data_IF_594253346600
#
_entry.id   IF_594253346600
#
_cell.length_a   1.000
_cell.length_b   1.000
_cell.length_c   1.000
_cell.angle_alpha   90.00
_cell.angle_beta   90.00
_cell.angle_gamma   90.00
#
_symmetry.space_group_name_H-M   'P 1'
#
loop_
_entity.id
_entity.type
_entity.pdbx_description
1 polymer ?
#
# COMPACT_ATOMS: atom_id res chain seq x y z
N UNK A 1 -17.19 20.07 31.17
CA UNK A 1 -17.00 21.04 30.50
C UNK A 1 -18.32 21.29 29.45
N UNK A 2 -18.81 21.96 29.43
CA UNK A 2 -20.06 21.35 28.39
C UNK A 2 -19.86 22.57 27.23
N UNK A 3 -18.75 23.20 27.29
CA UNK A 3 -18.25 23.59 25.73
C UNK A 3 -17.31 22.92 25.07
N UNK A 4 -16.82 21.55 26.05
CA UNK A 4 -15.59 21.07 24.92
C UNK A 4 -14.43 21.71 25.33
N UNK A 5 -13.57 21.01 25.05
CA UNK A 5 -12.07 21.24 24.87
C UNK A 5 -11.86 21.40 23.65
N UNK A 6 -11.17 22.88 23.02
CA UNK A 6 -10.20 22.97 21.69
C UNK A 6 -9.26 22.43 22.31
N UNK A 7 -8.04 21.24 21.27
CA UNK A 7 -6.95 21.45 21.44
C UNK A 7 -6.42 21.32 19.88
N UNK A 8 -5.46 22.62 20.31
CA UNK A 8 -4.82 22.80 19.22
C UNK A 8 -3.66 22.36 18.90
N UNK A 9 -3.09 22.10 17.88
CA UNK A 9 -1.90 20.61 17.46
C UNK A 9 -0.05 21.62 17.52
N UNK A 10 0.15 20.89 18.30
CA UNK A 10 1.68 21.66 18.55
C UNK A 10 2.22 21.71 17.14
N UNK A 11 2.19 20.62 16.36
CA UNK A 11 3.30 21.03 15.10
C UNK A 11 2.55 21.89 13.89
N UNK A 12 3.59 22.79 13.88
CA UNK A 12 3.66 24.34 13.33
C UNK A 12 3.24 24.23 11.78
N UNK A 13 3.69 22.75 11.12
CA UNK A 13 3.51 22.43 9.57
C UNK A 13 1.67 21.96 9.10
N UNK A 14 1.13 22.07 10.38
CA UNK A 14 -0.51 21.71 9.78
C UNK A 14 -1.11 23.08 9.72
N UNK A 15 -0.53 24.24 10.50
CA UNK A 15 -1.09 25.18 10.81
C UNK A 15 -0.59 25.89 9.63
N UNK A 16 -1.88 26.55 8.93
CA UNK A 16 -1.94 27.38 7.61
C UNK A 16 -1.69 28.73 7.88
N UNK A 17 -1.92 29.47 9.38
CA UNK A 17 -1.24 30.37 9.71
C UNK A 17 0.10 30.51 10.51
N UNK A 18 1.32 29.57 10.03
CA UNK A 18 2.31 29.38 10.22
C UNK A 18 3.51 29.24 9.51
N UNK A 19 4.54 30.48 9.28
CA UNK A 19 5.31 30.34 8.15
C UNK A 19 5.91 29.15 7.78
N UNK A 20 5.82 27.98 8.69
CA UNK A 20 6.28 27.04 8.40
C UNK A 20 5.66 26.00 8.04
N UNK A 21 3.92 26.02 7.60
CA UNK A 21 2.58 25.85 6.97
C UNK A 21 3.20 24.71 5.74
N UNK A 22 3.06 22.96 5.71
CA UNK A 22 3.73 22.79 4.47
C UNK A 22 2.16 21.75 3.91
N UNK A 23 1.37 22.30 2.52
CA UNK A 23 0.47 21.66 2.30
C UNK A 23 0.87 19.75 1.73
N UNK A 24 -0.20 19.42 2.00
CA UNK A 24 -0.19 17.73 2.38
C UNK A 24 0.35 16.72 3.45
N UNK A 25 0.93 17.62 4.81
CA UNK A 25 0.87 16.88 5.92
C UNK A 25 -0.42 16.83 6.68
N UNK A 26 -0.58 15.43 7.23
CA UNK A 26 -1.69 14.45 7.58
C UNK A 26 -1.57 14.23 9.11
N UNK A 27 -0.21 14.56 9.41
CA UNK A 27 0.22 14.19 10.90
C UNK A 27 1.71 14.21 11.05
N UNK A 28 1.52 14.57 12.69
CA UNK A 28 3.10 14.41 13.28
C UNK A 28 3.23 14.58 14.52
N UNK A 29 4.20 14.56 14.85
CA UNK A 29 4.34 14.65 16.83
C UNK A 29 5.76 15.61 16.83
N UNK A 30 5.47 16.43 17.67
CA UNK A 30 7.18 17.55 18.29
C UNK A 30 6.86 16.38 19.69
N UNK A 31 8.85 16.48 19.54
CA UNK A 31 9.10 15.84 21.10
C UNK A 31 10.28 17.02 21.49
N UNK A 32 10.57 17.00 22.83
CA UNK A 32 11.66 17.66 23.50
C UNK A 32 12.14 17.24 24.87
N UNK A 33 13.15 16.82 24.97
CA UNK A 33 14.08 16.64 26.16
C UNK A 33 14.99 17.18 26.29
N UNK A 34 16.01 17.56 27.28
CA UNK A 34 16.99 18.07 27.56
C UNK A 34 18.72 17.04 26.79
N UNK A 35 18.17 15.93 27.13
CA UNK A 35 19.11 14.77 26.20
C UNK A 35 18.84 14.50 24.85
N UNK A 36 17.69 14.46 24.46
CA UNK A 36 16.92 14.60 22.97
C UNK A 36 17.00 15.62 22.00
N UNK A 37 17.25 17.03 22.32
CA UNK A 37 17.01 17.97 22.16
C UNK A 37 15.66 17.87 21.68
N UNK A 38 15.37 18.68 20.57
CA UNK A 38 14.30 18.72 19.51
C UNK A 38 14.10 17.36 18.77
N UNK A 39 12.79 17.16 18.41
CA UNK A 39 12.48 16.07 17.42
C UNK A 39 10.98 16.52 17.04
N UNK A 40 11.12 15.77 15.88
CA UNK A 40 10.21 16.27 14.74
C UNK A 40 9.67 15.10 13.61
N UNK A 41 8.86 14.24 14.00
CA UNK A 41 7.99 13.09 13.14
C UNK A 41 7.07 13.54 12.21
N UNK A 42 6.53 13.63 10.72
CA UNK A 42 6.20 14.06 9.97
C UNK A 42 5.86 13.23 9.14
N UNK A 43 4.62 13.22 8.79
CA UNK A 43 4.09 12.42 7.35
C UNK A 43 2.73 13.41 6.24
N UNK A 44 3.57 13.14 5.23
CA UNK A 44 3.17 14.33 4.64
C UNK A 44 2.54 12.51 3.47
N UNK A 45 1.42 13.44 2.67
CA UNK A 45 0.70 12.85 1.58
C UNK A 45 0.55 13.38 0.15
N UNK A 46 1.00 13.23 -0.88
CA UNK A 46 0.89 14.17 -2.19
C UNK A 46 0.65 12.79 -3.68
N UNK A 47 0.40 13.19 -4.29
CA UNK A 47 -0.31 12.28 -5.80
C UNK A 47 0.42 10.48 -5.42
N UNK A 48 -0.09 9.80 -4.23
CA UNK A 48 -0.10 8.85 -3.87
C UNK A 48 0.99 8.63 -3.17
N UNK A 49 1.93 9.60 -3.34
CA UNK A 49 3.42 9.07 -2.33
C UNK A 49 3.28 9.32 -0.97
N UNK A 50 3.32 8.89 0.13
CA UNK A 50 3.53 8.89 1.40
C UNK A 50 4.75 8.85 1.98
N UNK A 51 5.51 10.12 2.55
CA UNK A 51 6.61 10.48 3.06
C UNK A 51 6.58 10.67 4.52
N UNK A 52 7.45 10.17 5.21
CA UNK A 52 8.11 9.93 6.57
C UNK A 52 9.31 10.72 6.80
N UNK A 53 9.05 12.14 6.98
CA UNK A 53 10.49 12.73 7.76
C UNK A 53 10.43 12.69 9.09
N UNK A 54 11.58 11.81 9.39
CA UNK A 54 12.35 12.23 11.15
C UNK A 54 13.00 13.31 11.01
N UNK A 55 13.13 14.07 12.08
CA UNK A 55 14.32 14.66 12.79
C UNK A 55 14.72 14.48 13.95
N UNK A 56 16.28 13.79 14.11
CA UNK A 56 16.47 14.37 16.07
C UNK A 56 17.36 15.20 16.19
N UNK A 57 17.68 15.18 17.54
CA UNK A 57 18.41 16.41 18.33
C UNK A 57 18.68 17.90 17.10
N UNK A 58 17.43 18.05 16.66
CA UNK A 58 17.06 19.11 15.79
C UNK A 58 17.73 20.59 16.20
N UNK A 59 17.86 21.72 16.26
CA UNK A 59 17.71 22.78 16.26
C UNK A 59 16.43 23.68 15.98
N UNK A 60 16.26 25.07 16.93
CA UNK A 60 14.60 25.54 17.02
C UNK A 60 15.12 26.96 15.83
N UNK A 61 14.38 27.20 15.19
CA UNK A 61 13.35 26.59 14.45
C UNK A 61 13.94 26.09 12.96
N UNK A 62 15.21 25.34 12.94
CA UNK A 62 16.20 25.02 11.80
C UNK A 62 15.18 23.66 11.22
N UNK A 63 14.37 22.80 12.27
CA UNK A 63 13.89 21.48 11.87
C UNK A 63 12.93 21.35 11.47
N UNK A 64 12.09 22.57 11.50
CA UNK A 64 11.09 22.96 10.61
C UNK A 64 11.11 22.44 8.81
N UNK A 65 12.01 23.89 8.80
CA UNK A 65 12.96 23.86 7.18
C UNK A 65 13.89 22.58 7.16
N UNK A 66 14.59 21.99 7.65
CA UNK A 66 14.91 20.39 7.42
C UNK A 66 13.53 19.68 7.29
N UNK A 67 12.39 19.27 7.83
CA UNK A 67 11.78 18.68 7.65
C UNK A 67 11.26 19.27 6.33
N UNK A 68 10.91 20.19 6.14
CA UNK A 68 10.21 21.10 4.57
C UNK A 68 11.15 20.36 3.03
N UNK A 69 12.50 20.50 3.42
CA UNK A 69 13.55 20.18 2.52
C UNK A 69 13.38 18.65 2.24
N UNK A 70 13.20 17.81 3.42
CA UNK A 70 13.36 16.54 3.49
C UNK A 70 12.05 15.97 2.76
N UNK A 71 10.99 16.60 3.13
CA UNK A 71 9.87 16.32 2.06
C UNK A 71 10.04 16.95 0.62
N UNK A 72 10.63 18.16 0.18
CA UNK A 72 10.28 18.41 -0.76
C UNK A 72 11.30 17.56 -1.51
N UNK A 73 12.29 17.15 -1.11
CA UNK A 73 13.41 16.43 -1.95
C UNK A 73 12.66 14.58 -2.11
N UNK A 74 11.94 14.19 -1.02
CA UNK A 74 11.46 13.07 -1.58
C UNK A 74 10.09 12.87 -2.64
N UNK A 75 9.45 14.15 -2.83
CA UNK A 75 8.14 14.31 -3.69
C UNK A 75 8.92 14.86 -4.56
N UNK A 76 9.85 15.70 -4.91
CA UNK A 76 10.70 16.25 -6.26
C UNK A 76 11.14 14.59 -6.69
N UNK A 77 12.00 13.97 -6.31
CA UNK A 77 12.53 12.89 -6.84
C UNK A 77 12.32 11.53 -6.83
N UNK A 78 11.08 11.03 -6.17
CA UNK A 78 10.71 9.99 -6.17
C UNK A 78 8.67 9.56 -6.56
N UNK A 79 8.36 8.82 -7.19
CA UNK A 79 7.16 8.68 -7.70
C UNK A 79 6.40 7.54 -7.15
N UNK A 80 5.40 6.92 -6.11
CA UNK A 80 4.66 5.86 -6.38
C UNK A 80 3.75 5.50 -7.61
N UNK A 81 4.39 4.00 -8.20
CA UNK A 81 3.58 3.37 -9.28
C UNK A 81 2.65 2.23 -8.39
N UNK A 82 2.11 2.15 -9.51
CA UNK A 82 0.86 0.73 -9.32
C UNK A 82 1.27 -0.23 -9.81
N UNK A 83 1.57 -0.96 -9.46
CA UNK A 83 2.60 -2.22 -10.00
C UNK A 83 1.20 -3.70 -10.67
N UNK A 84 -0.20 -3.01 -10.84
CA UNK A 84 -0.89 -3.81 -11.35
C UNK A 84 -1.45 -2.81 -13.39
N UNK A 85 -0.46 -2.00 -13.22
CA UNK A 85 -0.98 -0.96 -14.16
C UNK A 85 0.58 -1.57 -15.26
N UNK A 86 1.70 -2.09 -14.30
CA UNK A 86 2.65 -2.00 -15.30
C UNK A 86 3.22 -3.71 -15.09
N UNK A 87 3.07 -4.24 -14.24
CA UNK A 87 3.23 -5.74 -14.19
C UNK A 87 2.59 -6.65 -14.99
N UNK A 88 4.06 -7.20 -15.81
CA UNK A 88 3.36 -7.97 -17.49
C UNK A 88 3.88 -9.76 -17.13
N UNK A 89 4.87 -9.61 -16.13
CA UNK A 89 5.91 -10.81 -15.84
C UNK A 89 4.70 -12.36 -14.93
N UNK A 90 3.75 -11.41 -13.98
CA UNK A 90 3.19 -12.44 -12.72
C UNK A 90 1.91 -11.88 -12.73
N UNK A 91 1.23 -11.23 -14.37
CA UNK A 91 -0.01 -11.12 -14.34
C UNK A 91 -0.86 -11.73 -14.34
N UNK A 92 -2.14 -12.25 -14.10
CA UNK A 92 -2.98 -13.15 -14.12
C UNK A 92 -3.35 -13.37 -15.26
N UNK A 93 -3.62 -12.75 -16.44
CA UNK A 93 -3.79 -12.78 -17.62
C UNK A 93 -2.48 -13.47 -18.69
N UNK A 94 -1.35 -14.07 -18.34
CA UNK A 94 -0.35 -14.22 -18.47
C UNK A 94 -0.72 -15.77 -18.70
N UNK A 95 -0.60 -16.74 -19.55
CA UNK A 95 -1.29 -18.01 -19.38
C UNK A 95 -0.02 -18.95 -18.79
N UNK A 96 0.95 -18.09 -18.68
CA UNK A 96 2.32 -19.20 -17.91
C UNK A 96 2.33 -19.34 -16.40
N UNK A 97 1.37 -19.13 -15.74
CA UNK A 97 1.32 -18.59 -14.43
C UNK A 97 0.92 -20.18 -14.16
N UNK A 98 2.12 -21.11 -13.40
CA UNK A 98 2.49 -22.32 -12.66
C UNK A 98 2.62 -22.15 -11.31
N UNK A 99 1.44 -22.14 -10.63
CA UNK A 99 1.42 -22.36 -9.09
C UNK A 99 1.76 -23.79 -8.51
N UNK A 100 3.19 -24.07 -8.18
CA UNK A 100 3.08 -24.68 -7.47
C UNK A 100 3.68 -26.26 -8.41
N UNK A 101 3.43 -26.37 -9.56
CA UNK A 101 3.66 -27.53 -10.96
C UNK A 101 1.82 -27.29 -11.57
N UNK A 102 1.18 -26.69 -11.10
CA UNK A 102 -0.20 -26.65 -10.84
C UNK A 102 -0.41 -25.32 -12.40
N UNK A 103 -0.80 -25.84 -13.15
CA UNK A 103 -1.04 -25.21 -14.37
C UNK A 103 -2.68 -24.81 -14.01
N UNK A 104 -3.32 -23.33 -13.84
CA UNK A 104 -4.05 -22.90 -13.51
C UNK A 104 -5.55 -22.56 -14.53
N UNK A 105 -6.21 -23.63 -15.02
CA UNK A 105 -7.20 -23.86 -16.25
C UNK A 105 -7.77 -22.35 -16.14
N UNK A 106 -8.09 -21.67 -15.28
CA UNK A 106 -8.86 -20.52 -14.93
C UNK A 106 -8.14 -19.53 -14.31
N UNK A 107 -6.97 -18.80 -15.61
CA UNK A 107 -7.01 -17.26 -14.65
C UNK A 107 -7.85 -16.54 -14.07
N UNK A 108 -9.14 -16.58 -14.97
CA UNK A 108 -9.93 -15.40 -14.15
C UNK A 108 -10.08 -15.64 -12.19
N UNK A 109 -9.54 -16.52 -12.16
CA UNK A 109 -9.86 -16.85 -10.62
C UNK A 109 -8.74 -15.90 -9.51
N UNK A 110 -7.80 -15.32 -9.75
CA UNK A 110 -6.58 -14.33 -9.61
C UNK A 110 -6.98 -13.12 -10.18
N UNK A 111 -6.56 -12.20 -9.37
CA UNK A 111 -6.25 -10.47 -9.66
C UNK A 111 -4.83 -10.21 -9.09
N UNK A 112 -4.19 -9.38 -9.29
CA UNK A 112 -3.22 -8.79 -9.01
C UNK A 112 -4.09 -7.48 -8.12
N UNK A 113 -3.59 -7.66 -7.31
CA UNK A 113 -3.94 -6.18 -6.13
C UNK A 113 -4.26 -4.83 -6.63
N UNK A 114 -5.23 -4.50 -6.48
CA UNK A 114 -4.83 -3.08 -7.81
C UNK A 114 -4.42 -1.90 -6.89
N UNK A 115 -4.52 -1.99 -5.56
CA UNK A 115 -3.84 -1.25 -4.47
C UNK A 115 -1.92 -0.59 -4.14
N UNK A 116 -1.28 -2.01 -4.77
CA UNK A 116 -0.15 -2.53 -4.77
C UNK A 116 0.52 -1.43 -5.14
N UNK A 117 1.66 -0.97 -4.42
CA UNK A 117 2.23 0.20 -4.69
C UNK A 117 3.90 -0.37 -4.71
N UNK A 118 4.79 0.58 -5.28
CA UNK A 118 5.82 0.74 -5.42
C UNK A 118 6.42 2.06 -5.37
N UNK A 119 7.72 2.11 -5.25
CA UNK A 119 8.51 3.43 -4.94
C UNK A 119 9.64 3.96 -5.72
N UNK A 120 9.64 4.43 -7.16
CA UNK A 120 10.70 4.54 -7.69
C UNK A 120 11.07 5.87 -8.00
N UNK A 121 12.77 6.08 -7.78
CA UNK A 121 12.96 7.40 -9.26
C UNK A 121 12.51 7.59 -9.75
N UNK A 122 11.98 9.26 -9.86
CA UNK A 122 11.48 9.91 -11.27
C UNK A 122 12.13 9.15 -12.40
N UNK A 123 13.70 8.98 -12.36
CA UNK A 123 14.15 9.21 -13.25
C UNK A 123 14.65 7.17 -14.02
N UNK A 124 14.04 6.11 -13.31
CA UNK A 124 13.93 4.88 -13.24
C UNK A 124 12.52 4.48 -14.32
N UNK A 125 12.59 3.70 -14.65
CA UNK A 125 11.04 2.76 -15.58
C UNK A 125 10.27 2.00 -14.71
N UNK A 126 9.45 1.19 -14.31
CA UNK A 126 8.98 0.51 -13.95
C UNK A 126 9.71 -1.09 -14.09
N UNK A 127 10.28 -1.25 -15.68
CA UNK A 127 11.16 -2.42 -15.98
C UNK A 127 12.59 -2.68 -15.83
N UNK A 128 13.15 -0.96 -15.11
CA UNK A 128 13.76 -1.95 -14.09
C UNK A 128 14.14 -2.08 -13.09
N UNK A 129 12.92 -2.46 -12.03
CA UNK A 129 12.70 -3.11 -11.12
C UNK A 129 12.65 -4.46 -11.20
N UNK A 130 13.66 -5.44 -10.54
CA UNK A 130 13.60 -6.44 -10.66
C UNK A 130 12.67 -7.24 -9.87
N UNK A 131 11.38 -8.13 -10.33
CA UNK A 131 10.07 -8.83 -9.59
C UNK A 131 10.47 -10.02 -9.26
N UNK A 132 10.18 -10.46 -7.97
CA UNK A 132 10.64 -11.87 -7.36
C UNK A 132 9.19 -12.03 -6.84
N UNK A 133 8.36 -13.62 -7.27
CA UNK A 133 7.34 -14.14 -6.87
C UNK A 133 8.02 -15.19 -5.34
N UNK A 134 7.03 -15.12 -4.31
CA UNK A 134 7.02 -15.72 -3.02
C UNK A 134 5.82 -16.45 -3.08
N UNK A 135 5.42 -17.23 -2.62
CA UNK A 135 4.59 -18.19 -2.10
C UNK A 135 4.23 -18.12 -0.58
N UNK A 136 5.24 -17.60 0.24
CA UNK A 136 5.79 -17.02 1.94
C UNK A 136 5.02 -16.50 1.96
N UNK A 137 3.75 -16.80 2.54
CA UNK A 137 2.34 -15.99 3.18
C UNK A 137 2.16 -15.76 4.23
N UNK A 138 2.87 -14.59 5.37
CA UNK A 138 2.48 -14.27 6.72
C UNK A 138 1.12 -14.07 7.20
N UNK A 139 0.82 -14.13 8.48
CA UNK A 139 -0.35 -13.57 8.70
C UNK A 139 -0.26 -12.17 8.75
N UNK A 140 0.76 -11.85 8.45
CA UNK A 140 0.90 -10.30 8.35
C UNK A 140 0.04 -9.90 7.14
N UNK A 141 0.21 -10.64 6.05
CA UNK A 141 -0.36 -10.39 4.58
C UNK A 141 -1.72 -10.80 4.25
N UNK A 142 -2.41 -10.02 3.56
CA UNK A 142 -3.81 -9.96 3.50
C UNK A 142 -4.11 -11.22 3.07
N UNK A 143 -5.54 -11.39 3.93
CA UNK A 143 -5.97 -12.65 4.04
C UNK A 143 -6.60 -13.55 2.78
N UNK A 144 -6.51 -12.88 2.09
CA UNK A 144 -6.99 -13.44 0.41
C UNK A 144 -5.60 -13.52 -0.91
N UNK A 145 -4.67 -13.46 -0.25
CA UNK A 145 -3.51 -13.08 -0.98
C UNK A 145 -3.17 -14.77 -0.88
N UNK A 146 -2.49 -15.18 -2.25
CA UNK A 146 -1.75 -16.54 -2.44
C UNK A 146 -0.59 -16.41 -2.89
N UNK A 147 0.17 -14.96 -3.41
CA UNK A 147 1.36 -15.27 -3.71
C UNK A 147 1.55 -13.73 -3.30
N UNK A 148 2.91 -13.18 -3.30
CA UNK A 148 3.65 -12.08 -3.09
C UNK A 148 4.49 -11.83 -4.44
N UNK A 149 4.42 -10.41 -4.55
CA UNK A 149 5.18 -10.56 -5.63
C UNK A 149 6.52 -9.04 -4.74
N UNK A 150 7.61 -9.20 -4.86
CA UNK A 150 8.59 -7.85 -4.78
C UNK A 150 9.23 -7.30 -5.80
N UNK A 151 9.56 -6.25 -5.54
CA UNK A 151 10.15 -5.41 -6.30
C UNK A 151 11.52 -4.95 -5.89
N UNK A 152 12.53 -5.13 -6.36
CA UNK A 152 13.84 -4.32 -5.62
C UNK A 152 14.50 -3.49 -6.90
N UNK A 153 15.28 -2.65 -6.63
CA UNK A 153 15.74 -1.39 -7.54
C UNK A 153 16.88 -1.06 -6.74
N UNK A 154 18.00 -1.31 -7.73
CA UNK A 154 19.31 -0.95 -6.96
C UNK A 154 19.97 -1.89 -5.39
N UNK A 155 19.32 -3.32 -5.68
CA UNK A 155 19.51 -3.96 -4.63
C UNK A 155 18.37 -3.94 -3.43
N UNK A 156 18.10 -2.69 -3.47
CA UNK A 156 16.70 -2.14 -2.31
C UNK A 156 15.52 -2.91 -2.71
N UNK A 157 14.68 -3.30 -1.63
CA UNK A 157 13.04 -3.71 -2.02
C UNK A 157 12.46 -2.14 -1.70
N UNK A 158 11.66 -1.97 -3.05
CA UNK A 158 10.77 -0.69 -2.99
C UNK A 158 9.61 -0.94 -3.15
N UNK A 159 9.20 -1.96 -2.65
CA UNK A 159 7.74 -2.44 -2.40
C UNK A 159 7.22 -3.92 -2.82
N UNK A 160 6.44 -4.38 -2.34
CA UNK A 160 5.56 -5.43 -2.94
C UNK A 160 4.07 -5.12 -3.28
N UNK A 161 3.80 -6.38 -4.00
CA UNK A 161 2.03 -6.50 -4.06
C UNK A 161 1.65 -8.13 -3.98
N UNK A 162 0.29 -8.38 -4.31
CA UNK A 162 0.11 -9.30 -4.14
C UNK A 162 -0.82 -10.41 -4.93
N UNK A 163 -0.80 -11.35 -5.26
CA UNK A 163 -1.55 -11.91 -6.14
C UNK A 163 -2.86 -12.62 -5.50
N UNK A 164 -4.29 -12.08 -5.70
CA UNK A 164 -5.01 -12.23 -4.24
C UNK A 164 -6.16 -13.30 -5.37
N UNK A 165 -7.25 -14.12 -4.82
CA UNK A 165 -8.14 -14.37 -5.30
C UNK A 165 -9.21 -13.54 -5.03
N UNK A 166 -9.95 -14.05 -6.62
CA UNK A 166 -10.81 -12.98 -6.99
C UNK A 166 -12.14 -13.81 -6.40
N UNK A 167 -12.47 -13.43 -5.16
CA UNK A 167 -14.01 -13.69 -4.39
C UNK A 167 -14.90 -13.63 -5.02
N UNK A 168 -15.44 -12.56 -5.74
CA UNK A 168 -16.64 -12.21 -6.55
C UNK A 168 -16.65 -13.17 -7.76
N UNK A 169 -15.86 -14.06 -8.22
CA UNK A 169 -16.04 -15.30 -8.89
C UNK A 169 -16.12 -16.69 -8.70
N UNK A 170 -16.02 -16.36 -7.33
CA UNK A 170 -16.37 -17.91 -6.45
C UNK A 170 -17.47 -17.64 -5.81
N UNK A 171 -17.83 -16.42 -5.95
CA UNK A 171 -19.10 -16.42 -4.98
C UNK A 171 -20.50 -16.76 -6.11
N UNK A 172 -19.88 -16.27 -7.29
CA UNK A 172 -20.67 -16.65 -8.56
C UNK A 172 -20.90 -17.70 -8.65
N UNK A 173 -19.93 -17.94 -8.51
CA UNK A 173 -19.73 -19.87 -9.01
C UNK A 173 -20.38 -20.39 -8.13
N UNK A 174 -20.37 -20.24 -7.12
CA UNK A 174 -20.96 -21.02 -5.52
C UNK A 174 -22.52 -20.69 -6.28
N UNK A 175 -23.64 -19.54 -6.64
CA UNK A 175 -24.35 -19.33 -6.68
C UNK A 175 -25.30 -20.11 -8.24
N UNK A 176 -24.06 -20.47 -8.70
CA UNK A 176 -24.75 -21.10 -9.96
C UNK A 176 -24.75 -22.69 -9.84
N UNK A 177 -24.04 -23.05 -8.32
CA UNK A 177 -24.50 -24.46 -8.44
C UNK A 177 -25.14 -24.98 -7.73
N UNK A 178 -26.35 -24.06 -7.37
CA UNK A 178 -27.74 -24.37 -6.82
C UNK A 178 -28.75 -25.20 -7.54
N UNK A 179 -28.68 -26.63 -7.42
CA UNK A 179 -29.04 -27.39 -7.97
C UNK A 179 -31.00 -27.34 -7.50
N UNK A 180 -31.61 -27.04 -8.82
CA UNK A 180 -32.98 -26.85 -8.26
C UNK A 180 -33.43 -28.00 -7.50
N UNK A 181 -34.48 -27.35 -6.82
CA UNK A 181 -34.89 -28.37 -5.75
C UNK A 181 -36.08 -29.04 -6.09
N UNK A 182 -35.96 -29.16 -7.20
CA UNK A 182 -37.33 -29.84 -8.17
C UNK A 182 -37.31 -31.36 -8.35
N UNK A 183 -36.58 -32.19 -7.56
CA UNK A 183 -36.93 -33.77 -7.71
C UNK A 183 -37.02 -34.25 -6.06
N UNK A 184 -38.12 -34.27 -5.48
CA UNK A 184 -38.55 -34.71 -4.35
C UNK A 184 -40.09 -34.47 -3.85
N UNK A 185 -40.83 -35.17 -5.20
CA UNK A 185 -42.32 -35.68 -4.35
C UNK A 185 -42.42 -37.16 -6.06
N UNK A 186 -42.64 -37.85 -5.28
CA UNK A 186 -43.65 -38.97 -6.43
C UNK A 186 -42.82 -40.18 -5.83
N UNK A 187 -43.12 -40.89 -4.86
CA UNK A 187 -43.54 -42.04 -5.11
C UNK A 187 -43.85 -42.74 -3.69
N UNK A 188 -44.89 -42.41 -3.06
CA UNK A 188 -45.69 -43.43 -2.03
C UNK A 188 -47.14 -43.46 -2.58
N UNK A 189 -47.34 -44.58 -3.30
CA UNK A 189 -48.92 -44.95 -3.13
C UNK A 189 -48.87 -46.54 -3.83
N UNK A 190 -49.54 -47.59 -3.35
CA UNK A 190 -49.64 -49.00 -2.95
C UNK A 190 -48.90 -49.97 -2.81
#
# INVERSE_FOLDING_TARGET
NPEGLTIYPGHKMLKKSTPYYYPGIVGGKTGYTTLAGNTLVTCAKKNGLKLIAVILKGSTPQYWTDTKNLLDFGFQNFVSVRAADHETKYSPVSSDLTFGGLTLDKPAALILDPDGRIILPKTAEFSDAEATLSYDISDSDPDNAVAKICYRYNERQIGCTYLETNQALFESAASSHQVPAALKEGESAA
#
